data_IF_483674108239
#
_entry.id   IF_483674108239
#
_cell.length_a   1.000
_cell.length_b   1.000
_cell.length_c   1.000
_cell.angle_alpha   90.00
_cell.angle_beta   90.00
_cell.angle_gamma   90.00
#
_symmetry.space_group_name_H-M   'P 1'
#
loop_
_entity.id
_entity.type
_entity.pdbx_description
1 polymer ?
#
# COMPACT_ATOMS: atom_id res chain seq x y z
N UNK A 1 -30.45 -32.48 6.07
CA UNK A 1 -28.91 -32.43 5.90
C UNK A 1 -28.49 -33.66 6.40
N UNK A 2 -26.99 -33.62 5.13
CA UNK A 2 -26.63 -34.52 5.37
C UNK A 2 -25.27 -35.00 6.67
N UNK A 3 -25.72 -36.31 7.53
CA UNK A 3 -24.93 -36.86 8.67
C UNK A 3 -23.85 -36.12 8.63
N UNK A 4 -23.34 -36.17 7.85
CA UNK A 4 -21.65 -35.61 7.68
C UNK A 4 -21.44 -33.96 8.36
N UNK A 5 -22.39 -33.06 7.84
CA UNK A 5 -22.39 -31.63 8.85
C UNK A 5 -22.91 -31.94 10.06
N UNK A 6 -23.63 -32.56 10.50
CA UNK A 6 -24.11 -32.74 11.98
C UNK A 6 -23.05 -33.05 12.44
N UNK A 7 -22.14 -34.29 11.92
CA UNK A 7 -20.86 -34.71 13.10
C UNK A 7 -19.75 -33.49 13.22
N UNK A 8 -19.67 -33.16 12.04
CA UNK A 8 -18.24 -32.16 11.95
C UNK A 8 -18.47 -30.66 12.21
N UNK A 9 -19.88 -30.39 12.23
CA UNK A 9 -19.70 -29.16 12.77
C UNK A 9 -19.64 -27.75 11.78
N UNK A 10 -19.43 -27.78 10.65
CA UNK A 10 -18.70 -26.80 9.97
C UNK A 10 -20.19 -26.95 8.85
N UNK A 11 -20.29 -25.52 8.22
CA UNK A 11 -20.74 -25.22 6.98
C UNK A 11 -20.21 -26.17 5.95
N UNK A 12 -21.30 -26.96 4.77
CA UNK A 12 -20.62 -27.60 3.93
C UNK A 12 -19.62 -26.74 2.83
N UNK A 13 -18.97 -27.61 2.31
CA UNK A 13 -18.14 -26.87 1.06
C UNK A 13 -19.18 -26.68 -0.25
N UNK A 14 -19.05 -25.45 -0.76
CA UNK A 14 -20.05 -24.82 -2.20
C UNK A 14 -19.48 -26.20 -2.99
N UNK A 15 -19.00 -26.77 -3.22
CA UNK A 15 -18.74 -28.25 -4.18
C UNK A 15 -17.63 -29.66 -3.26
N UNK A 16 -18.05 -30.65 -4.38
CA UNK A 16 -17.62 -31.48 -3.60
C UNK A 16 -16.41 -32.00 -4.46
N UNK A 17 -15.48 -32.06 -3.63
CA UNK A 17 -13.46 -31.76 -3.93
C UNK A 17 -13.78 -33.14 -3.89
N UNK A 18 -12.28 -33.36 -4.16
CA UNK A 18 -11.40 -34.85 -4.69
C UNK A 18 -11.44 -35.80 -2.85
N UNK A 19 -11.95 -34.81 -1.54
CA UNK A 19 -11.76 -35.15 -0.65
C UNK A 19 -13.10 -35.44 0.11
N UNK A 20 -14.20 -35.92 -0.49
CA UNK A 20 -15.08 -35.73 -0.33
C UNK A 20 -15.41 -37.40 0.13
N UNK A 21 -15.55 -37.87 -1.06
CA UNK A 21 -15.95 -39.12 -0.92
C UNK A 21 -14.96 -39.97 0.51
N UNK A 22 -13.67 -39.51 0.72
CA UNK A 22 -13.17 -39.98 1.84
C UNK A 22 -13.85 -39.57 3.08
N UNK A 23 -14.03 -38.44 3.37
CA UNK A 23 -15.03 -37.99 4.24
C UNK A 23 -16.38 -38.92 4.70
N UNK A 24 -17.15 -39.13 3.68
CA UNK A 24 -17.78 -40.21 3.44
C UNK A 24 -17.91 -41.48 4.20
N UNK A 25 -16.51 -41.99 3.57
CA UNK A 25 -16.40 -43.32 4.45
C UNK A 25 -15.97 -43.56 6.09
N UNK A 26 -15.15 -42.33 6.42
CA UNK A 26 -15.16 -42.12 7.47
C UNK A 26 -16.24 -42.27 8.50
N UNK A 27 -16.82 -40.95 8.03
CA UNK A 27 -18.01 -40.82 9.07
C UNK A 27 -19.11 -42.42 8.46
N UNK A 28 -19.25 -43.25 7.83
CA UNK A 28 -19.60 -44.61 7.70
C UNK A 28 -18.90 -45.60 8.79
N UNK A 29 -17.55 -45.45 8.67
CA UNK A 29 -16.47 -46.42 9.86
C UNK A 29 -16.57 -45.89 10.89
N UNK A 30 -16.72 -44.73 11.51
CA UNK A 30 -16.49 -43.83 12.92
C UNK A 30 -18.26 -43.49 12.93
N UNK A 31 -19.09 -43.58 13.47
CA UNK A 31 -20.39 -43.45 13.68
C UNK A 31 -20.44 -42.38 14.71
N UNK A 32 -19.47 -42.63 16.01
CA UNK A 32 -19.36 -41.77 17.23
C UNK A 32 -18.53 -40.43 16.94
N UNK A 33 -18.76 -39.27 17.68
CA UNK A 33 -18.73 -38.04 17.30
C UNK A 33 -16.92 -37.74 17.73
N UNK A 34 -16.10 -38.83 18.44
CA UNK A 34 -15.26 -38.29 19.14
C UNK A 34 -14.48 -38.87 18.08
N UNK A 35 -14.59 -40.30 18.06
CA UNK A 35 -13.62 -41.16 17.31
C UNK A 35 -13.84 -40.96 15.22
N UNK A 36 -14.78 -40.50 15.17
CA UNK A 36 -14.67 -39.18 13.48
C UNK A 36 -14.19 -38.27 13.32
N UNK A 37 -14.04 -37.21 14.32
CA UNK A 37 -13.06 -36.33 14.67
C UNK A 37 -11.79 -36.60 14.77
N UNK A 38 -11.27 -37.56 15.53
CA UNK A 38 -10.14 -38.17 15.69
C UNK A 38 -9.41 -38.48 14.13
N UNK A 39 -10.64 -39.78 13.24
CA UNK A 39 -10.00 -40.48 11.99
C UNK A 39 -9.74 -38.95 11.13
N UNK A 40 -10.81 -37.82 11.02
CA UNK A 40 -10.62 -37.40 10.39
C UNK A 40 -9.18 -35.98 10.70
N UNK A 41 -9.08 -36.00 11.61
CA UNK A 41 -7.94 -35.19 12.19
C UNK A 41 -6.21 -35.80 11.49
N UNK A 42 -6.21 -37.10 12.00
CA UNK A 42 -5.45 -38.31 11.04
C UNK A 42 -4.83 -38.22 10.09
N UNK A 43 -6.53 -38.20 9.35
CA UNK A 43 -6.36 -37.83 7.66
C UNK A 43 -5.51 -36.81 7.12
N UNK A 44 -6.19 -35.42 7.75
CA UNK A 44 -5.64 -34.25 7.78
C UNK A 44 -4.26 -33.86 7.93
N UNK A 45 -3.91 -34.42 9.15
CA UNK A 45 -2.47 -34.77 9.62
C UNK A 45 -1.21 -35.40 8.32
N UNK A 46 -1.69 -36.63 7.67
CA UNK A 46 -1.00 -37.57 6.77
C UNK A 46 -0.99 -36.85 5.35
N UNK A 47 -2.08 -36.14 4.99
CA UNK A 47 -2.06 -35.25 4.00
C UNK A 47 -1.39 -33.77 4.12
N UNK A 48 -1.28 -33.66 5.27
CA UNK A 48 -0.15 -32.37 5.92
C UNK A 48 1.65 -32.74 5.67
N UNK A 49 1.83 -34.26 5.72
CA UNK A 49 3.15 -34.30 5.31
C UNK A 49 3.43 -34.64 4.22
N UNK A 50 2.66 -33.66 3.06
CA UNK A 50 3.60 -33.02 1.71
C UNK A 50 3.54 -31.33 2.44
N UNK A 51 5.05 -31.56 2.42
CA UNK A 51 5.58 -30.05 3.03
C UNK A 51 5.12 -28.93 1.78
N UNK A 52 4.63 -28.24 1.61
CA UNK A 52 4.35 -27.35 0.39
C UNK A 52 5.53 -26.56 0.96
N UNK A 53 6.72 -26.46 0.30
CA UNK A 53 7.47 -25.45 -0.05
C UNK A 53 7.48 -24.50 -0.37
N UNK A 54 6.79 -23.52 0.50
CA UNK A 54 6.18 -22.01 0.15
C UNK A 54 7.34 -21.51 -0.64
N UNK A 55 7.13 -21.26 -1.82
CA UNK A 55 8.19 -20.20 -2.54
C UNK A 55 8.82 -19.01 -2.33
N UNK A 56 10.21 -19.16 -1.43
CA UNK A 56 10.66 -17.70 -0.66
C UNK A 56 10.77 -17.03 -2.02
N UNK A 57 9.95 -15.97 -1.46
CA UNK A 57 9.49 -14.63 -2.43
C UNK A 57 11.18 -14.13 -2.67
N UNK A 58 11.48 -14.62 -3.61
CA UNK A 58 12.83 -13.74 -4.09
C UNK A 58 13.03 -12.37 -3.58
N UNK A 59 13.48 -12.54 -2.61
CA UNK A 59 14.50 -10.77 -2.12
C UNK A 59 14.74 -10.70 -3.34
N UNK A 60 14.10 -9.64 -3.97
CA UNK A 60 14.86 -8.39 -5.15
C UNK A 60 16.04 -7.74 -3.74
N UNK A 61 17.22 -8.06 -4.65
CA UNK A 61 18.33 -7.36 -3.95
C UNK A 61 17.92 -6.15 -4.54
N UNK A 62 17.57 -4.84 -4.23
CA UNK A 62 16.99 -4.03 -4.63
C UNK A 62 18.19 -3.08 -4.26
N UNK A 63 19.06 -2.68 -5.35
CA UNK A 63 19.93 -1.28 -4.64
C UNK A 63 20.00 -0.18 -3.75
N UNK A 64 20.74 -0.94 -2.90
CA UNK A 64 20.12 0.54 -1.52
C UNK A 64 19.45 1.98 -2.20
N UNK A 65 18.18 1.77 -2.03
CA UNK A 65 17.56 3.13 -2.75
C UNK A 65 17.47 4.60 -1.40
N UNK A 66 18.11 5.66 -1.80
CA UNK A 66 18.28 7.08 -1.58
C UNK A 66 17.46 7.12 -0.39
N UNK A 67 18.81 7.43 0.73
CA UNK A 67 17.55 7.67 1.83
C UNK A 67 16.43 8.74 1.42
N UNK A 68 17.00 9.98 0.98
CA UNK A 68 16.34 10.72 -0.07
C UNK A 68 14.98 10.60 -0.33
N UNK A 69 14.60 9.09 -0.88
CA UNK A 69 13.94 8.78 -1.87
C UNK A 69 12.71 8.20 -1.12
N UNK A 70 13.29 7.46 0.07
CA UNK A 70 12.26 7.19 1.24
C UNK A 70 10.97 7.68 1.62
N UNK A 71 10.34 7.09 2.45
CA UNK A 71 9.44 7.88 3.32
C UNK A 71 9.93 8.19 4.80
N UNK A 72 10.83 7.56 4.94
CA UNK A 72 11.71 7.93 6.11
C UNK A 72 11.94 9.67 6.19
N UNK A 73 12.73 9.89 4.85
CA UNK A 73 12.94 11.54 4.78
C UNK A 73 11.96 12.42 4.89
N UNK A 74 10.59 11.94 4.58
CA UNK A 74 9.85 12.95 4.79
C UNK A 74 9.49 13.20 6.45
N UNK A 75 9.46 12.27 6.90
CA UNK A 75 9.57 12.37 8.35
C UNK A 75 11.32 12.98 9.36
N UNK A 76 12.31 13.28 8.17
CA UNK A 76 13.61 13.56 8.58
C UNK A 76 13.76 15.29 9.49
N UNK A 77 13.97 15.52 10.39
CA UNK A 77 14.63 17.08 10.45
C UNK A 77 14.61 17.79 9.90
N UNK A 78 15.75 17.69 8.75
CA UNK A 78 16.49 18.26 7.73
C UNK A 78 15.07 18.90 7.27
N UNK A 79 14.27 17.70 6.39
CA UNK A 79 12.99 18.20 5.78
C UNK A 79 12.07 18.79 6.45
N UNK A 80 11.55 18.20 7.69
CA UNK A 80 10.56 18.93 8.56
C UNK A 80 11.01 20.68 8.44
N UNK A 81 12.38 20.88 8.76
CA UNK A 81 12.48 22.28 9.33
C UNK A 81 12.80 23.14 7.81
N UNK A 82 13.19 22.36 6.14
CA UNK A 82 12.81 23.10 4.92
C UNK A 82 11.59 23.58 4.86
N UNK A 83 10.55 22.95 4.69
CA UNK A 83 9.08 22.75 4.82
C UNK A 83 8.69 23.75 5.44
N UNK A 84 8.87 23.80 6.58
CA UNK A 84 8.61 25.32 7.37
C UNK A 84 8.72 26.53 6.62
N UNK A 85 10.60 26.07 6.76
CA UNK A 85 10.82 27.50 5.92
C UNK A 85 10.64 28.24 5.09
N UNK A 86 9.85 26.49 3.93
CA UNK A 86 9.31 27.29 2.33
C UNK A 86 8.29 27.42 2.73
N UNK A 87 7.09 27.30 4.02
CA UNK A 87 5.65 27.93 3.70
C UNK A 87 5.55 28.99 4.65
N UNK A 88 6.82 29.53 5.63
CA UNK A 88 6.66 30.69 6.04
C UNK A 88 7.04 32.13 4.86
N UNK A 89 8.12 31.48 3.70
CA UNK A 89 8.61 32.49 2.85
C UNK A 89 7.48 32.55 1.32
N UNK A 90 6.60 31.75 0.97
CA UNK A 90 5.94 31.35 -0.03
C UNK A 90 4.19 31.43 0.67
N UNK A 91 3.91 30.98 1.74
CA UNK A 91 2.72 31.09 2.49
C UNK A 91 1.95 29.65 1.52
N UNK A 92 0.74 29.23 2.68
CA UNK A 92 0.12 28.29 2.27
C UNK A 92 -1.11 28.12 0.69
N UNK A 93 -0.45 29.30 0.21
CA UNK A 93 -1.47 29.11 -1.15
C UNK A 93 -1.08 27.78 -2.28
N UNK A 94 -1.57 27.25 -2.99
CA UNK A 94 -1.61 26.19 -4.18
C UNK A 94 -0.89 27.24 -5.35
N UNK A 95 0.24 26.90 -5.59
CA UNK A 95 1.04 27.81 -7.22
C UNK A 95 0.37 27.31 -8.09
N UNK A 96 -0.18 26.34 -8.43
CA UNK A 96 -1.47 25.63 -9.46
C UNK A 96 -1.84 26.14 -9.96
N UNK A 97 -2.91 26.43 -8.77
CA UNK A 97 -4.45 26.57 -9.21
C UNK A 97 -5.44 27.66 -8.10
N UNK A 98 -3.87 28.39 -6.64
CA UNK A 98 -4.75 28.77 -6.29
C UNK A 98 -5.20 28.73 -4.42
N UNK A 99 -5.63 27.46 -4.81
CA UNK A 99 -6.46 26.76 -3.54
C UNK A 99 -5.80 27.56 -2.24
N UNK A 100 -6.41 27.69 -1.24
CA UNK A 100 -6.11 27.56 -0.08
C UNK A 100 -6.10 26.88 1.27
N UNK A 101 -6.09 27.03 2.74
CA UNK A 101 -6.90 26.19 3.64
C UNK A 101 -8.58 26.60 3.50
N UNK A 102 -8.83 27.60 3.50
CA UNK A 102 -9.74 27.66 3.74
C UNK A 102 -11.06 27.00 2.35
N UNK A 103 -10.59 26.77 1.45
CA UNK A 103 -11.37 25.82 0.16
C UNK A 103 -11.25 24.59 0.70
N UNK A 104 -10.23 24.40 1.73
CA UNK A 104 -11.11 22.56 2.88
C UNK A 104 -9.74 21.84 1.70
N UNK A 105 -9.18 22.30 1.54
CA UNK A 105 -7.67 21.49 0.84
C UNK A 105 -6.75 21.29 1.51
N UNK A 106 -5.60 20.30 1.67
CA UNK A 106 -4.23 20.02 2.24
C UNK A 106 -3.26 20.85 1.65
N UNK A 107 -2.25 21.57 2.07
CA UNK A 107 -1.16 22.11 1.61
C UNK A 107 0.17 21.44 1.43
N UNK A 108 0.48 21.22 0.88
CA UNK A 108 2.04 20.56 0.62
C UNK A 108 2.80 21.35 -0.23
N UNK A 109 4.00 20.91 0.95
CA UNK A 109 5.64 21.34 -0.22
C UNK A 109 6.02 20.31 -0.76
N UNK A 110 6.07 20.68 -2.15
CA UNK A 110 5.98 19.57 -3.27
C UNK A 110 7.76 19.66 -4.08
N UNK A 111 7.89 18.51 -4.25
CA UNK A 111 9.13 18.70 -4.96
C UNK A 111 9.26 18.88 -6.59
N UNK A 112 9.35 19.84 -7.23
CA UNK A 112 9.72 20.29 -8.80
C UNK A 112 10.36 18.92 -9.54
N UNK A 113 11.59 18.91 -9.21
CA UNK A 113 12.13 17.21 -9.25
C UNK A 113 11.95 16.12 -8.32
N UNK A 114 11.05 15.37 -8.64
CA UNK A 114 10.72 14.21 -7.84
C UNK A 114 12.12 13.86 -7.18
N UNK A 115 11.87 13.42 -5.98
CA UNK A 115 13.34 12.85 -4.60
C UNK A 115 13.58 11.74 -5.47
N UNK A 116 12.32 10.63 -6.39
CA UNK A 116 12.69 9.65 -6.56
C UNK A 116 13.89 9.13 -7.68
N UNK A 117 13.50 10.70 -8.67
CA UNK A 117 14.48 10.32 -9.29
C UNK A 117 16.04 11.51 -9.42
N UNK A 118 15.78 12.48 -8.70
CA UNK A 118 16.49 13.48 -8.21
C UNK A 118 16.34 13.86 -6.59
N UNK A 119 17.38 12.86 -6.02
CA UNK A 119 17.44 12.38 -4.73
C UNK A 119 18.87 13.32 -3.68
N UNK A 120 19.58 13.83 -4.91
CA UNK A 120 20.26 15.02 -4.43
C UNK A 120 19.74 16.10 -4.31
N UNK A 121 18.38 16.67 -4.88
CA UNK A 121 18.05 17.95 -4.94
C UNK A 121 17.02 17.90 -4.10
N UNK A 122 16.91 16.92 -3.39
CA UNK A 122 15.71 17.00 -2.07
C UNK A 122 15.37 17.62 -0.98
N UNK A 123 16.74 18.69 -0.52
CA UNK A 123 16.98 19.38 0.35
C UNK A 123 17.11 21.04 -0.51
N UNK A 124 17.06 21.11 -1.30
CA UNK A 124 17.55 22.13 -2.43
C UNK A 124 15.89 22.96 -2.69
N UNK A 125 15.94 24.27 -1.48
CA UNK A 125 14.85 25.25 -1.68
C UNK A 125 14.34 25.69 -2.88
N UNK A 126 15.37 26.04 -4.07
CA UNK A 126 14.98 26.27 -5.16
C UNK A 126 14.24 24.82 -6.11
N UNK A 127 13.87 23.47 -5.71
CA UNK A 127 13.74 22.67 -6.53
C UNK A 127 12.16 22.67 -5.37
N UNK A 128 11.50 23.62 -4.47
CA UNK A 128 9.85 23.20 -3.63
C UNK A 128 9.24 24.04 -4.49
N UNK A 129 8.17 23.67 -4.39
CA UNK A 129 6.92 24.68 -4.69
C UNK A 129 5.81 23.87 -3.79
N UNK A 130 4.52 24.88 -3.99
CA UNK A 130 3.36 24.44 -2.96
C UNK A 130 2.17 24.66 -3.64
N UNK A 131 1.64 23.02 -3.08
CA UNK A 131 0.58 22.85 -3.71
C UNK A 131 -0.31 21.89 -2.86
N UNK A 132 -1.39 22.47 -3.50
CA UNK A 132 -2.59 21.08 -3.10
C UNK A 132 -2.98 19.68 -2.54
N UNK A 133 -3.01 18.93 -2.34
CA UNK A 133 -3.57 17.66 -2.39
C UNK A 133 -3.86 17.62 -3.58
N UNK A 134 -4.55 18.02 -4.46
CA UNK A 134 -5.37 17.35 -5.44
C UNK A 134 -4.16 17.50 -6.44
N UNK A 135 -3.54 18.62 -6.96
CA UNK A 135 -2.61 19.36 -8.06
C UNK A 135 -1.15 18.77 -7.73
N UNK A 136 -0.84 18.28 -6.30
CA UNK A 136 0.00 17.32 -5.96
C UNK A 136 0.30 15.96 -6.56
N UNK A 137 -1.01 15.46 -5.81
CA UNK A 137 -0.99 14.25 -6.88
C UNK A 137 -1.17 14.11 -8.12
N UNK A 138 -1.94 14.85 -8.64
CA UNK A 138 -2.39 15.42 -10.53
C UNK A 138 -0.36 15.18 -10.90
N UNK A 139 0.19 15.90 -10.45
CA UNK A 139 1.77 15.94 -11.12
C UNK A 139 2.32 14.57 -10.43
N UNK A 140 2.62 13.97 -9.32
CA UNK A 140 3.15 12.76 -9.27
C UNK A 140 4.70 13.01 -9.67
N UNK A 141 5.49 11.84 -9.61
CA UNK A 141 6.77 11.73 -10.35
C UNK A 141 6.96 11.50 -11.57
N UNK A 142 5.72 11.87 -12.12
CA UNK A 142 6.02 11.95 -13.63
C UNK A 142 6.18 13.33 -14.55
N UNK A 143 5.77 14.55 -13.99
CA UNK A 143 6.14 15.69 -14.02
C UNK A 143 7.13 16.72 -13.30
N UNK A 144 7.89 17.28 -14.08
CA UNK A 144 9.02 18.52 -13.41
C UNK A 144 7.99 19.90 -13.33
N UNK A 145 7.11 19.71 -13.86
CA UNK A 145 6.71 21.12 -14.08
C UNK A 145 6.86 22.08 -12.91
N UNK A 146 7.17 23.28 -12.94
CA UNK A 146 7.27 24.76 -12.15
C UNK A 146 6.51 25.42 -12.34
N UNK A 147 5.38 25.56 -11.07
CA UNK A 147 4.17 26.33 -10.88
C UNK A 147 4.65 27.52 -10.15
N UNK A 148 5.95 28.04 -9.98
CA UNK A 148 6.43 29.04 -9.01
C UNK A 148 6.13 30.45 -9.86
N UNK A 149 6.49 29.86 -11.19
CA UNK A 149 5.89 31.30 -11.98
C UNK A 149 4.47 31.73 -12.04
N UNK A 150 4.26 33.41 -11.56
CA UNK A 150 2.60 33.25 -11.90
C UNK A 150 2.21 33.41 -13.66
N UNK A 151 1.14 32.80 -13.53
CA UNK A 151 0.79 32.99 -15.13
C UNK A 151 0.95 34.36 -15.48
N UNK A 152 1.84 34.28 -16.85
CA UNK A 152 2.11 35.46 -18.00
C UNK A 152 0.79 35.89 -17.86
N UNK A 153 0.32 36.63 -17.12
CA UNK A 153 -0.76 37.83 -17.41
C UNK A 153 -0.50 38.60 -18.78
N UNK A 154 -1.54 37.79 -20.05
CA UNK A 154 -1.27 38.57 -20.68
C UNK A 154 -1.28 40.07 -21.13
N UNK A 155 -0.41 40.20 -21.66
CA UNK A 155 -0.39 41.70 -22.32
C UNK A 155 -1.33 42.09 -23.21
N UNK A 156 -2.14 41.95 -23.11
CA UNK A 156 -3.17 42.79 -24.58
C UNK A 156 -4.85 42.67 -23.93
N UNK A 157 -5.64 43.87 -24.92
CA UNK A 157 -5.18 44.75 -25.43
C UNK A 157 -6.51 46.04 -25.38
#
# INVERSE_FOLDING_TARGET
>A
MCFAAVVLGRKLPRHKDAGWGLLEQIVRLYPDRKSCQAAVAKVRRASMLVEEEKPKRRQRHTAIEPFAASLAFLRSWAWLRLRMKVLEKRGARCECCGATRDDGVRIHVDHIKPRRHFPEMALEESNLQILCDQCNRGKGNWSEKDWRSPPRMGSGG
#
